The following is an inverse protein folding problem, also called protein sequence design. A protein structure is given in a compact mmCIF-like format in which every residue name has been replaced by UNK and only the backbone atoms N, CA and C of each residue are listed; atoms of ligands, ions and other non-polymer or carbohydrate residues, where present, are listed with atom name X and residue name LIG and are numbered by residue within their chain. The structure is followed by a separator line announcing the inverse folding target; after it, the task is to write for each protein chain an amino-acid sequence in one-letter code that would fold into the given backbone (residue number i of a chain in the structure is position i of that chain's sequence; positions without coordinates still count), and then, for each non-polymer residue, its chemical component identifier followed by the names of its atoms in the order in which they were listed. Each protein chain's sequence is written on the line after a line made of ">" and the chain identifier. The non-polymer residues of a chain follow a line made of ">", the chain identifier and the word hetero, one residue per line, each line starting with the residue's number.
data_IF_339286482927
#
_entry.id   IF_339286482927
#
_cell.length_a   1.000
_cell.length_b   1.000
_cell.length_c   1.000
_cell.angle_alpha   90.00
_cell.angle_beta   90.00
_cell.angle_gamma   90.00
#
_symmetry.space_group_name_H-M   'P 1'
#
loop_
_entity.id
_entity.type
_entity.pdbx_description
1 polymer ?
#
# COMPACT_ATOMS: atom_id res chain seq x y z
N UNK A 1 0.55 -7.98 -5.64
CA UNK A 1 -1.02 -7.45 -6.36
C UNK A 1 -0.69 -6.24 -7.50
N UNK A 2 -1.27 -6.92 -8.20
CA UNK A 2 -1.06 -5.80 -9.64
C UNK A 2 -2.50 -4.48 -9.40
N UNK A 3 -2.41 -3.70 -9.26
CA UNK A 3 -3.47 -2.80 -9.05
C UNK A 3 -4.14 -2.44 -10.64
N UNK A 4 -3.00 -2.23 -11.48
CA UNK A 4 -3.05 -1.76 -12.86
C UNK A 4 -1.91 -2.12 -13.77
N UNK A 5 -2.40 -3.18 -14.25
CA UNK A 5 -2.01 -3.73 -15.17
C UNK A 5 -2.06 -2.97 -16.51
N UNK A 6 -1.04 -2.52 -17.34
CA UNK A 6 -1.34 -1.58 -18.23
C UNK A 6 -1.75 -2.86 -19.64
N UNK A 7 -2.47 -2.53 -20.69
CA UNK A 7 -2.76 -3.30 -21.90
C UNK A 7 -1.35 -4.44 -22.14
N UNK A 8 -0.42 -3.94 -21.99
CA UNK A 8 1.56 -4.43 -22.63
C UNK A 8 2.38 -4.60 -21.97
N UNK A 9 2.05 -4.99 -20.24
CA UNK A 9 3.21 -4.41 -19.69
C UNK A 9 3.82 -6.16 -19.60
N UNK A 10 5.33 -6.37 -19.99
CA UNK A 10 6.19 -7.19 -20.14
C UNK A 10 5.87 -8.29 -18.69
N UNK A 11 5.31 -9.23 -18.89
CA UNK A 11 4.87 -9.87 -17.66
C UNK A 11 6.10 -10.60 -16.53
N UNK A 12 7.70 -10.45 -17.04
CA UNK A 12 8.44 -10.98 -16.04
C UNK A 12 9.10 -9.70 -15.19
N UNK A 13 8.72 -8.80 -15.44
CA UNK A 13 8.91 -7.60 -14.73
C UNK A 13 8.33 -7.49 -13.53
N UNK A 14 8.64 -7.45 -12.01
CA UNK A 14 8.00 -8.04 -11.01
C UNK A 14 7.15 -6.63 -10.55
N UNK A 15 5.87 -6.74 -10.84
CA UNK A 15 4.54 -5.75 -11.05
C UNK A 15 3.93 -5.69 -9.27
N UNK A 16 4.81 -5.77 -8.60
CA UNK A 16 3.85 -5.86 -7.29
C UNK A 16 3.51 -4.00 -6.62
N UNK A 17 2.52 -4.07 -6.41
CA UNK A 17 1.62 -3.09 -5.46
C UNK A 17 2.67 -2.49 -4.39
N UNK A 18 2.89 -1.25 -3.59
CA UNK A 18 3.44 -0.85 -3.03
C UNK A 18 2.58 -0.82 -1.85
N UNK A 19 1.18 -1.28 -2.31
CA UNK A 19 0.31 -1.54 -1.06
C UNK A 19 0.45 -2.73 -0.18
N UNK A 20 0.37 -2.32 1.24
CA UNK A 20 0.31 -3.89 2.17
C UNK A 20 -0.92 -3.85 2.59
N UNK A 21 -1.12 -5.41 2.51
CA UNK A 21 -2.70 -6.09 3.40
C UNK A 21 -2.25 -6.85 4.17
N UNK A 22 -3.67 -6.89 4.81
CA UNK A 22 -3.52 -7.96 5.96
C UNK A 22 -4.15 -9.22 5.11
N UNK A 23 -3.64 -10.41 6.17
CA UNK A 23 -4.25 -11.58 5.49
C UNK A 23 -5.48 -11.93 6.54
N UNK A 24 -6.61 -12.18 6.78
CA UNK A 24 -7.56 -12.77 7.73
C UNK A 24 -7.66 -13.86 7.69
N UNK A 25 -7.51 -14.78 7.14
CA UNK A 25 -7.89 -16.45 6.61
C UNK A 25 -7.63 -16.59 5.74
N UNK A 26 -6.93 -18.33 5.31
CA UNK A 26 -6.50 -18.56 4.46
C UNK A 26 -7.80 -20.21 4.15
N UNK A 27 -7.74 -20.29 2.72
CA UNK A 27 -9.42 -21.65 2.56
C UNK A 27 -8.42 -22.16 1.35
N UNK A 28 -8.52 -23.51 1.77
CA UNK A 28 -7.94 -24.93 1.28
C UNK A 28 -8.96 -25.00 -0.05
N UNK A 29 -9.06 -24.83 -1.56
CA UNK A 29 -9.58 -25.28 -2.46
C UNK A 29 -8.52 -26.01 -3.61
N UNK A 30 -9.22 -27.26 -3.69
CA UNK A 30 -8.61 -28.76 -4.65
C UNK A 30 -7.37 -28.40 -4.28
N UNK A 31 -7.12 -28.84 -2.57
CA UNK A 31 -5.90 -28.80 -1.98
C UNK A 31 -4.68 -28.00 -1.90
N UNK A 32 -4.96 -26.73 -2.46
CA UNK A 32 -3.78 -25.81 -2.96
C UNK A 32 -4.42 -24.92 -1.95
N UNK A 33 -3.74 -23.94 -1.15
CA UNK A 33 -3.91 -22.73 -0.26
C UNK A 33 -4.03 -21.50 -1.12
N UNK A 34 -5.08 -20.79 -0.47
CA UNK A 34 -5.74 -19.51 -1.59
C UNK A 34 -5.92 -18.30 0.22
N UNK A 35 -5.46 -17.44 -0.32
CA UNK A 35 -5.36 -15.88 0.84
C UNK A 35 -6.67 -15.27 0.58
N UNK A 36 -7.44 -14.90 1.52
CA UNK A 36 -8.15 -13.44 1.71
C UNK A 36 -7.51 -12.84 2.31
N UNK A 37 -7.31 -11.57 1.29
CA UNK A 37 -6.41 -10.66 2.16
C UNK A 37 -7.32 -9.74 2.43
N UNK A 38 -7.22 -8.31 3.31
CA UNK A 38 -7.85 -7.19 3.52
C UNK A 38 -7.20 -6.03 3.27
N UNK A 39 -7.82 -4.87 2.99
CA UNK A 39 -7.00 -3.74 2.95
C UNK A 39 -6.88 -3.22 4.42
N UNK A 40 -5.71 -2.22 4.62
CA UNK A 40 -5.73 -1.43 6.22
C UNK A 40 -6.73 -0.38 6.64
N UNK A 41 -7.63 0.00 5.50
CA UNK A 41 -9.22 -0.09 6.54
C UNK A 41 -9.82 -0.94 7.21
N UNK A 42 -9.74 -2.31 6.61
CA UNK A 42 -10.35 -3.43 7.34
C UNK A 42 -11.82 -4.02 5.82
N UNK A 43 -11.30 -3.09 4.46
CA UNK A 43 -11.95 -2.96 3.56
C UNK A 43 -11.72 -4.94 3.11
N UNK A 44 -12.40 -5.98 2.74
CA UNK A 44 -11.44 -6.97 2.07
C UNK A 44 -11.94 -6.69 0.09
N UNK A 45 -10.18 -7.18 0.11
CA UNK A 45 -10.42 -7.48 -1.18
C UNK A 45 -11.03 -8.41 -2.24
N UNK A 46 -11.75 -7.92 -3.15
CA UNK A 46 -12.40 -9.29 -4.27
C UNK A 46 -11.75 -9.85 -4.69
N UNK A 47 -11.23 -11.24 -4.59
CA UNK A 47 -10.99 -12.75 -4.56
C UNK A 47 -10.32 -13.54 -3.76
N UNK A 48 -9.57 -14.56 -4.18
CA UNK A 48 -8.67 -15.38 -3.42
C UNK A 48 -7.29 -15.44 -4.03
N UNK A 49 -6.05 -15.06 -3.29
CA UNK A 49 -4.78 -15.23 -4.11
C UNK A 49 -4.01 -16.11 -3.85
N UNK A 50 -3.44 -16.87 -4.84
CA UNK A 50 -2.19 -18.02 -3.97
C UNK A 50 -1.29 -17.52 -3.80
N UNK A 51 -0.49 -18.41 -2.54
CA UNK A 51 0.83 -17.56 -2.01
C UNK A 51 2.01 -17.11 -2.70
N UNK A 52 2.25 -17.39 -3.73
CA UNK A 52 2.90 -17.33 -5.01
C UNK A 52 2.72 -15.49 -5.54
N UNK A 53 1.37 -15.40 -5.39
CA UNK A 53 0.79 -13.85 -5.72
C UNK A 53 0.97 -12.96 -4.62
N UNK A 54 1.23 -13.74 -3.81
CA UNK A 54 1.79 -12.54 -2.27
C UNK A 54 2.97 -12.56 -1.81
N UNK A 55 3.22 -11.34 -1.23
CA UNK A 55 4.78 -11.68 -0.48
C UNK A 55 4.54 -11.58 1.19
N UNK A 56 5.23 -11.92 1.41
CA UNK A 56 5.05 -11.87 3.35
C UNK A 56 5.91 -10.81 4.11
N UNK A 57 5.19 -9.50 4.22
CA UNK A 57 6.23 -8.39 4.43
C UNK A 57 5.82 -7.91 6.22
N UNK A 58 6.93 -7.83 7.03
CA UNK A 58 7.08 -7.50 7.97
C UNK A 58 7.09 -6.19 8.18
N UNK A 59 5.51 -5.43 8.46
CA UNK A 59 5.28 -3.98 8.67
C UNK A 59 5.57 -3.83 9.96
N UNK A 60 6.34 -2.84 10.92
CA UNK A 60 6.18 -2.45 11.87
C UNK A 60 5.60 -1.41 12.34
N UNK A 61 5.59 -0.43 13.38
CA UNK A 61 5.20 1.11 13.70
C UNK A 61 5.88 1.72 13.20
N UNK A 62 7.39 1.11 13.09
CA UNK A 62 8.69 2.30 12.33
C UNK A 62 8.64 2.45 10.96
N UNK A 63 8.00 1.67 10.22
CA UNK A 63 8.04 1.54 8.75
C UNK A 63 7.73 2.78 8.42
N UNK A 64 8.31 2.97 7.06
CA UNK A 64 8.45 4.61 6.48
C UNK A 64 7.12 4.00 5.30
N UNK A 65 7.00 4.75 4.97
CA UNK A 65 5.74 4.38 3.84
C UNK A 65 6.09 5.60 2.51
N UNK A 66 6.47 5.43 1.65
CA UNK A 66 6.79 6.60 0.33
C UNK A 66 5.30 7.22 -0.12
N UNK A 67 5.93 8.63 0.08
CA UNK A 67 5.06 9.63 -0.57
C UNK A 67 5.01 9.84 -2.20
N UNK A 68 3.53 9.72 -2.59
CA UNK A 68 3.91 9.70 -4.40
C UNK A 68 3.75 11.06 -4.69
N UNK A 69 3.08 12.20 -3.85
CA UNK A 69 2.85 13.32 -3.99
C UNK A 69 2.37 14.26 -2.78
N UNK A 70 3.12 15.28 -2.76
CA UNK A 70 2.08 16.54 -2.12
C UNK A 70 1.25 17.26 -3.00
N UNK A 71 -0.24 17.19 -2.50
CA UNK A 71 -1.55 17.22 -2.93
C UNK A 71 -1.47 18.94 -2.09
N UNK A 72 -1.77 19.50 -0.74
CA UNK A 72 -2.06 20.58 -0.06
C UNK A 72 -0.69 20.62 1.10
N UNK A 73 -0.81 21.87 1.11
CA UNK A 73 -0.01 22.44 2.49
C UNK A 73 -0.96 23.30 3.08
N UNK A 74 -1.18 23.38 4.56
CA UNK A 74 -1.40 24.13 5.86
C UNK A 74 -0.65 24.31 6.51
N UNK A 75 -0.68 25.39 7.24
CA UNK A 75 0.01 26.02 8.37
C UNK A 75 -1.40 25.64 9.78
N UNK A 76 -0.80 25.61 10.20
CA UNK A 76 -1.61 25.25 12.19
C UNK A 76 -0.84 25.99 13.12
N UNK A 77 -1.52 26.58 13.68
CA UNK A 77 -0.82 26.62 15.32
C UNK A 77 1.23 26.48 14.96
N UNK A 78 1.78 27.22 14.33
CA UNK A 78 2.95 27.15 13.89
C UNK A 78 3.51 26.05 13.71
N UNK A 79 2.59 25.09 13.04
CA UNK A 79 3.28 23.80 12.27
C UNK A 79 2.98 23.54 10.95
N UNK A 80 3.66 23.10 10.40
CA UNK A 80 3.55 22.90 8.21
C UNK A 80 2.99 21.83 8.29
N UNK A 81 1.38 21.23 7.88
CA UNK A 81 1.52 20.23 7.66
C UNK A 81 1.33 19.95 6.29
N UNK A 82 1.27 18.86 5.38
CA UNK A 82 0.92 18.25 4.40
C UNK A 82 0.28 17.14 3.54
N UNK A 83 -0.63 17.46 3.06
CA UNK A 83 -1.60 16.70 2.09
C UNK A 83 -0.99 15.82 1.44
N UNK A 84 -0.32 14.60 1.83
CA UNK A 84 0.24 13.39 1.11
C UNK A 84 -0.67 12.69 0.15
N UNK A 85 -0.67 12.28 -1.24
CA UNK A 85 -0.91 11.08 -1.53
C UNK A 85 0.60 9.75 -1.22
N UNK A 86 -0.31 9.14 -1.01
CA UNK A 86 0.66 7.65 -0.75
C UNK A 86 1.01 6.83 -1.64
N UNK A 87 2.49 6.55 -2.59
CA UNK A 87 2.88 5.44 -3.31
C UNK A 87 1.80 4.27 -3.33
N UNK A 88 1.15 3.98 -4.20
CA UNK A 88 0.53 2.12 -4.24
C UNK A 88 -0.89 2.46 -3.42
N UNK A 89 -1.16 3.31 -3.09
CA UNK A 89 -2.75 3.59 -2.00
C UNK A 89 -3.53 4.35 -2.98
N UNK A 90 -5.06 3.89 -2.81
CA UNK A 90 -6.09 5.11 -3.21
C UNK A 90 -6.25 6.01 -2.22
N UNK A 91 -6.87 7.31 -2.68
CA UNK A 91 -6.86 8.84 -2.51
C UNK A 91 -7.67 8.42 -1.40
N UNK A 92 -7.96 7.35 -0.68
CA UNK A 92 -9.12 7.41 0.04
C UNK A 92 -7.90 7.46 1.88
N UNK A 93 -6.75 6.54 0.91
CA UNK A 93 -5.73 7.25 2.35
C UNK A 93 -4.66 8.01 2.58
N UNK A 94 -5.47 9.04 1.48
CA UNK A 94 -4.34 10.44 2.09
C UNK A 94 -4.58 11.08 3.15
N UNK A 95 -3.70 11.77 3.67
CA UNK A 95 -3.82 11.98 5.35
C UNK A 95 -2.64 13.11 5.27
N UNK A 96 -3.22 14.18 6.76
CA UNK A 96 -2.03 15.17 6.65
C UNK A 96 -1.21 14.52 7.57
N UNK A 97 0.06 14.90 7.12
CA UNK A 97 1.17 14.79 8.33
C UNK A 97 2.23 15.59 8.65
N UNK A 98 3.10 16.05 9.57
CA UNK A 98 3.32 17.05 9.75
C UNK A 98 4.77 17.23 8.90
N UNK A 99 5.19 17.95 8.68
CA UNK A 99 6.56 18.84 8.24
C UNK A 99 7.46 17.81 8.58
N UNK A 100 7.44 17.49 10.20
CA UNK A 100 8.79 16.51 10.96
C UNK A 100 9.13 15.23 10.67
N UNK A 101 7.80 14.91 10.40
CA UNK A 101 7.91 13.40 9.98
C UNK A 101 8.19 13.20 8.76
N UNK A 102 8.26 13.57 7.99
CA UNK A 102 8.28 13.70 6.52
C UNK A 102 9.94 13.40 6.80
N UNK A 103 10.37 12.67 5.98
CA UNK A 103 12.12 12.07 5.48
C UNK A 103 12.53 11.87 3.83
N UNK A 104 13.59 12.99 3.69
CA UNK A 104 14.25 13.12 2.53
C UNK A 104 15.07 12.12 2.43
N UNK A 105 14.67 10.70 1.52
CA UNK A 105 15.85 9.97 1.26
C UNK A 105 16.70 10.74 -0.01
N UNK A 106 17.82 11.48 0.32
CA UNK A 106 19.04 12.32 -0.56
C UNK A 106 19.75 10.89 -1.40
N UNK A 107 19.52 10.75 -2.67
CA UNK A 107 20.19 9.92 -3.54
C UNK A 107 21.50 10.10 -3.55
#
# INVERSE_FOLDING_TARGET
>A
ISKHKKTFEKGYLPNWTEEVFRVKKGTNKYGKPLYKIVDYGGEPIKGSFYPEEVQRVNVTRGDHFKIEKILKTRRRANKTEFYVKWLGYPETFNSWVDSTDIVNEAK
#
